data_IF_767688359335
#
_entry.id   IF_767688359335
#
_cell.length_a   1.000
_cell.length_b   1.000
_cell.length_c   1.000
_cell.angle_alpha   90.00
_cell.angle_beta   90.00
_cell.angle_gamma   90.00
#
_symmetry.space_group_name_H-M   'P 1'
#
loop_
_entity.id
_entity.type
_entity.pdbx_description
1 polymer ?
#
# COMPACT_ATOMS: atom_id res chain seq x y z
N UNK A 1 -27.92 1.63 -4.37
CA UNK A 1 -26.57 1.79 -3.98
C UNK A 1 -26.00 2.05 -3.39
N UNK A 2 -25.06 1.57 -2.49
CA UNK A 2 -24.53 2.14 -0.76
C UNK A 2 -23.89 2.83 -1.05
N UNK A 3 -23.66 4.08 -0.12
CA UNK A 3 -22.03 4.97 -0.01
C UNK A 3 -21.06 4.72 -0.56
N UNK A 4 -20.71 3.65 -0.16
CA UNK A 4 -19.02 2.66 -0.31
C UNK A 4 -19.17 2.49 -1.97
N UNK A 5 -20.25 1.96 -2.46
CA UNK A 5 -19.94 1.07 -3.69
C UNK A 5 -20.00 2.75 -4.67
N UNK A 6 -21.01 4.06 -4.38
CA UNK A 6 -20.70 5.02 -4.96
C UNK A 6 -19.54 5.91 -5.03
N UNK A 7 -18.96 5.80 -3.76
CA UNK A 7 -17.75 6.12 -3.51
C UNK A 7 -16.52 5.58 -4.13
N UNK A 8 -16.41 4.48 -4.51
CA UNK A 8 -15.35 3.22 -5.27
C UNK A 8 -15.89 3.89 -6.89
N UNK A 9 -17.06 3.58 -7.14
CA UNK A 9 -16.86 4.29 -8.34
C UNK A 9 -16.62 5.61 -8.80
N UNK A 10 -16.66 6.57 -7.74
CA UNK A 10 -16.04 7.69 -8.01
C UNK A 10 -14.47 7.50 -8.09
N UNK A 11 -14.22 7.22 -7.23
CA UNK A 11 -12.50 6.93 -7.53
C UNK A 11 -12.06 6.55 -8.64
N UNK A 12 -12.41 5.12 -9.05
CA UNK A 12 -12.43 4.36 -10.06
C UNK A 12 -12.83 5.51 -11.45
N UNK A 13 -13.25 6.08 -11.65
CA UNK A 13 -13.14 7.51 -12.75
C UNK A 13 -12.26 8.19 -12.26
N UNK A 14 -12.02 9.19 -11.10
CA UNK A 14 -10.88 9.88 -10.96
C UNK A 14 -9.90 8.87 -11.52
N UNK A 15 -8.95 7.71 -11.42
CA UNK A 15 -7.86 6.96 -11.65
C UNK A 15 -7.83 7.01 -13.33
N UNK A 16 -9.16 6.38 -13.82
CA UNK A 16 -9.25 6.37 -15.42
C UNK A 16 -9.11 7.61 -16.06
N UNK A 17 -9.48 8.81 -15.91
CA UNK A 17 -9.53 9.87 -16.15
C UNK A 17 -7.64 10.14 -15.91
N UNK A 18 -7.16 10.00 -14.74
CA UNK A 18 -5.62 10.38 -14.62
C UNK A 18 -4.74 9.10 -15.70
N UNK A 19 -5.34 8.14 -15.48
CA UNK A 19 -4.75 6.83 -16.27
C UNK A 19 -4.61 7.80 -17.95
N UNK A 20 -5.83 7.74 -18.58
CA UNK A 20 -5.92 8.52 -19.74
C UNK A 20 -4.98 9.81 -20.43
N UNK A 21 -5.16 10.91 -19.20
CA UNK A 21 -4.03 11.92 -19.23
C UNK A 21 -2.79 11.69 -19.01
N UNK A 22 -2.41 10.65 -18.41
CA UNK A 22 -0.59 10.03 -18.43
C UNK A 22 -0.28 8.91 -19.65
N UNK A 23 -1.69 8.95 -20.36
CA UNK A 23 -1.37 8.17 -21.89
C UNK A 23 -0.96 6.51 -21.48
N UNK A 24 -1.19 6.30 -20.57
CA UNK A 24 -1.19 5.03 -19.68
C UNK A 24 -2.44 3.22 -19.73
N UNK A 25 -2.27 2.03 -19.72
CA UNK A 25 -3.22 1.28 -19.95
C UNK A 25 -3.97 1.32 -18.43
N UNK A 26 -5.42 1.52 -18.17
CA UNK A 26 -6.10 1.09 -17.01
C UNK A 26 -5.74 -0.07 -16.20
N UNK A 27 -5.19 -1.11 -16.79
CA UNK A 27 -5.03 -2.16 -15.74
C UNK A 27 -3.61 -1.69 -15.09
N UNK A 28 -2.64 -0.93 -15.26
CA UNK A 28 -1.46 -0.32 -14.98
C UNK A 28 -1.82 0.42 -13.79
N UNK A 29 -3.00 0.15 -13.13
CA UNK A 29 -3.25 1.17 -11.95
C UNK A 29 -3.87 0.48 -10.73
N UNK A 30 -3.55 -0.21 -9.69
CA UNK A 30 -4.27 -0.69 -8.42
C UNK A 30 -5.06 0.09 -7.38
N UNK A 31 -5.74 0.07 -7.40
CA UNK A 31 -6.68 0.35 -5.96
C UNK A 31 -6.34 0.17 -5.02
N UNK A 32 -6.26 -0.06 -4.15
CA UNK A 32 -6.34 -0.66 -2.31
C UNK A 32 -6.93 0.42 -2.24
N UNK A 33 -7.83 -0.14 -1.52
CA UNK A 33 -9.13 0.41 -0.25
C UNK A 33 -8.52 0.52 1.18
N UNK A 34 -8.40 1.48 1.83
CA UNK A 34 -7.49 2.28 3.03
C UNK A 34 -8.64 1.71 3.91
N UNK A 35 -8.67 0.71 4.35
CA UNK A 35 -9.65 0.24 5.58
C UNK A 35 -10.03 0.73 7.09
N UNK A 36 -8.25 0.84 7.60
CA UNK A 36 -8.05 1.47 8.99
C UNK A 36 -9.05 1.89 9.44
N UNK A 37 -8.91 2.00 11.07
CA UNK A 37 -10.54 2.42 11.62
C UNK A 37 -11.74 2.41 11.28
N UNK A 38 -12.03 1.68 10.26
CA UNK A 38 -13.19 0.85 9.90
C UNK A 38 -13.51 -0.35 10.03
N UNK A 39 -15.43 -0.22 10.52
CA UNK A 39 -15.16 -2.09 10.77
C UNK A 39 -15.34 -2.79 9.64
N UNK A 40 -14.93 -4.43 9.98
CA UNK A 40 -15.25 -5.34 8.85
C UNK A 40 -16.73 -5.18 7.68
N UNK A 41 -17.79 -4.99 8.56
CA UNK A 41 -18.71 -4.72 7.34
C UNK A 41 -18.48 -3.69 6.36
N UNK A 42 -17.95 -3.03 6.20
CA UNK A 42 -17.35 -2.22 5.52
C UNK A 42 -16.33 -2.56 4.50
N UNK A 43 -15.90 -3.31 4.98
CA UNK A 43 -14.69 -4.32 4.06
C UNK A 43 -15.86 -5.22 3.11
N UNK A 44 -16.81 -6.04 3.59
CA UNK A 44 -18.08 -6.57 2.89
C UNK A 44 -18.59 -5.82 2.18
N UNK A 45 -19.00 -4.78 2.38
CA UNK A 45 -19.51 -3.76 1.62
C UNK A 45 -18.81 -3.46 0.30
N UNK A 46 -17.36 -2.94 0.43
CA UNK A 46 -16.69 -2.55 -0.99
C UNK A 46 -16.20 -3.97 -1.66
N UNK A 47 -16.33 -5.39 -0.70
CA UNK A 47 -16.27 -6.71 -1.17
C UNK A 47 -17.14 -6.30 -2.66
N UNK A 48 -18.46 -6.35 -2.16
CA UNK A 48 -19.39 -6.55 -3.17
C UNK A 48 -19.73 -5.68 -4.21
N UNK A 49 -18.63 -4.56 -4.27
CA UNK A 49 -18.65 -3.60 -4.56
C UNK A 49 -17.34 -3.94 -5.55
N UNK A 50 -17.21 -4.96 -5.62
CA UNK A 50 -15.85 -5.48 -6.67
C UNK A 50 -14.77 -4.71 -5.97
N UNK A 51 -13.97 -4.35 -4.95
CA UNK A 51 -13.12 -3.88 -4.91
C UNK A 51 -12.66 -5.44 -3.69
N UNK A 52 -11.12 -5.77 -4.21
CA UNK A 52 -10.39 -6.81 -3.53
C UNK A 52 -9.33 -7.02 -2.87
N UNK A 53 -8.73 -5.63 -3.09
CA UNK A 53 -7.48 -5.09 -2.71
C UNK A 53 -7.74 -4.27 -1.30
N UNK A 54 -7.30 -4.56 0.13
CA UNK A 54 -7.57 -3.29 0.93
C UNK A 54 -6.14 -3.50 1.65
N UNK A 55 -6.28 -1.66 2.11
CA UNK A 55 -4.56 -1.34 2.89
C UNK A 55 -5.17 -1.46 4.38
N UNK A 56 -4.25 -2.04 5.36
CA UNK A 56 -4.21 -1.70 6.96
C UNK A 56 -3.22 -1.27 7.37
N UNK A 57 -3.12 -0.51 8.30
CA UNK A 57 -2.05 0.05 9.21
C UNK A 57 -2.06 0.03 10.55
N UNK A 58 -2.65 -1.12 11.03
CA UNK A 58 -2.87 -1.70 12.40
C UNK A 58 -3.00 -3.49 12.54
N UNK A 59 -1.82 -4.18 12.81
CA UNK A 59 -1.45 -5.46 12.59
C UNK A 59 -2.92 -5.71 13.44
N UNK A 60 -2.96 -5.71 14.08
CA UNK A 60 -4.52 -6.02 15.46
C UNK A 60 -5.74 -6.22 14.80
N UNK A 61 -5.62 -4.98 14.54
CA UNK A 61 -7.21 -4.62 14.01
C UNK A 61 -7.47 -5.28 12.49
N UNK A 62 -6.30 -5.24 11.69
CA UNK A 62 -6.53 -6.20 10.51
C UNK A 62 -6.85 -7.37 10.41
N UNK A 63 -6.16 -8.43 11.71
CA UNK A 63 -6.64 -9.41 11.43
C UNK A 63 -8.00 -9.62 11.84
N UNK A 64 -8.28 -9.19 12.70
CA UNK A 64 -9.80 -9.63 12.86
C UNK A 64 -10.72 -9.06 11.72
N UNK A 65 -10.70 -8.30 11.08
CA UNK A 65 -11.27 -8.23 10.06
C UNK A 65 -10.64 -9.17 8.71
N UNK A 66 -9.78 -9.62 8.58
CA UNK A 66 -9.01 -10.65 7.90
C UNK A 66 -10.00 -11.71 7.90
N UNK A 67 -9.70 -12.58 9.59
CA UNK A 67 -10.74 -13.61 10.25
C UNK A 67 -11.95 -13.48 9.57
N UNK A 68 -12.25 -12.64 9.76
CA UNK A 68 -14.39 -13.10 9.38
C UNK A 68 -14.60 -12.98 7.87
N UNK A 69 -13.62 -12.17 6.60
CA UNK A 69 -13.81 -12.08 6.00
C UNK A 69 -13.55 -13.51 5.38
N UNK A 70 -12.31 -14.44 5.79
CA UNK A 70 -12.15 -15.83 5.28
C UNK A 70 -12.98 -16.43 5.92
N UNK A 71 -13.78 -16.45 6.97
CA UNK A 71 -14.91 -17.32 7.69
C UNK A 71 -16.23 -17.19 6.48
N UNK A 72 -16.27 -15.56 5.62
CA UNK A 72 -16.97 -15.63 4.94
C UNK A 72 -17.02 -16.29 3.64
N UNK A 73 -15.56 -16.13 3.34
CA UNK A 73 -15.41 -16.77 2.25
C UNK A 73 -15.12 -18.35 2.10
N UNK A 74 -14.69 -18.50 2.81
CA UNK A 74 -15.13 -20.01 3.30
C UNK A 74 -16.19 -20.73 3.30
N UNK A 75 -17.58 -19.83 3.37
CA UNK A 75 -19.27 -20.51 3.37
C UNK A 75 -19.03 -20.26 1.80
N UNK A 76 -18.59 -20.05 0.76
CA UNK A 76 -18.33 -19.53 -0.44
C UNK A 76 -19.27 -18.20 -1.10
N UNK A 77 -19.11 -17.74 -0.09
CA UNK A 77 -20.07 -15.90 -0.05
C UNK A 77 -19.30 -14.95 -0.81
N UNK A 78 -18.19 -14.84 -0.70
CA UNK A 78 -17.18 -13.86 -0.98
C UNK A 78 -15.78 -14.66 -2.07
N UNK A 79 -15.17 -13.51 -2.61
CA UNK A 79 -13.99 -13.80 -3.63
C UNK A 79 -12.65 -13.87 -2.50
N UNK A 80 -11.55 -14.11 -3.62
CA UNK A 80 -10.39 -13.93 -2.66
C UNK A 80 -9.61 -12.52 -2.39
N UNK A 81 -9.43 -12.10 -1.37
CA UNK A 81 -9.06 -10.55 -0.85
C UNK A 81 -7.67 -10.37 -0.80
N UNK A 82 -7.02 -9.60 -1.41
CA UNK A 82 -5.86 -9.34 -1.34
C UNK A 82 -5.33 -8.14 0.13
N UNK A 83 -4.53 -8.40 0.68
CA UNK A 83 -3.97 -7.56 1.77
C UNK A 83 -2.65 -7.11 2.05
N UNK A 84 -3.08 -5.80 2.02
CA UNK A 84 -1.62 -5.00 2.36
C UNK A 84 -1.53 -4.39 3.32
N UNK A 85 -0.15 -4.58 4.16
CA UNK A 85 0.22 -4.01 5.40
C UNK A 85 1.06 -2.35 4.67
N UNK A 86 0.27 -1.30 4.73
CA UNK A 86 0.67 -0.19 4.56
C UNK A 86 1.27 1.07 5.30
N UNK A 87 1.01 0.61 6.91
CA UNK A 87 1.70 1.31 8.15
C UNK A 87 2.93 0.98 8.21
N UNK A 88 3.60 2.34 9.98
CA UNK A 88 4.62 1.51 9.95
C UNK A 88 5.02 0.34 11.10
N UNK A 89 6.08 -0.11 10.58
CA UNK A 89 6.38 -1.66 11.33
C UNK A 89 6.96 -1.62 12.41
N UNK A 90 6.23 -2.20 13.21
CA UNK A 90 6.93 -2.24 14.73
C UNK A 90 7.58 -3.54 14.93
N UNK A 91 8.42 -3.44 15.32
CA UNK A 91 9.35 -5.05 15.22
C UNK A 91 8.64 -5.97 16.01
N UNK A 92 7.72 -5.93 17.17
CA UNK A 92 7.06 -6.87 17.89
C UNK A 92 5.53 -7.15 17.00
N UNK A 93 5.38 -6.53 15.88
CA UNK A 93 4.38 -6.81 15.00
C UNK A 93 4.60 -7.87 13.56
N UNK A 94 5.77 -8.01 13.80
CA UNK A 94 6.67 -8.63 12.48
C UNK A 94 5.75 -9.56 11.69
N UNK A 95 5.75 -11.01 13.07
CA UNK A 95 5.48 -11.90 12.96
C UNK A 95 3.66 -12.08 12.24
N UNK A 96 2.97 -10.91 12.93
CA UNK A 96 1.57 -10.63 12.49
C UNK A 96 1.64 -10.39 11.55
N UNK A 97 2.21 -9.47 10.69
CA UNK A 97 2.10 -9.01 9.53
C UNK A 97 2.90 -10.29 8.67
N UNK A 98 3.96 -10.70 8.72
CA UNK A 98 4.26 -11.75 8.44
C UNK A 98 3.41 -12.87 7.79
N UNK A 99 2.48 -13.51 8.65
CA UNK A 99 1.93 -14.54 8.74
C UNK A 99 -0.01 -14.17 7.59
N UNK A 100 -0.03 -12.76 7.89
CA UNK A 100 -1.33 -12.49 7.69
C UNK A 100 -1.62 -11.82 6.01
N UNK A 101 -0.75 -11.40 5.51
CA UNK A 101 -0.48 -10.49 4.62
C UNK A 101 0.13 -10.62 3.70
N UNK A 102 -0.38 -10.37 1.98
CA UNK A 102 0.03 -10.78 0.72
C UNK A 102 1.59 -9.77 0.58
N UNK A 103 1.17 -8.07 0.68
CA UNK A 103 1.65 -7.59 0.40
C UNK A 103 2.45 -6.40 1.83
N UNK A 104 3.52 -5.69 2.24
CA UNK A 104 3.69 -4.92 3.21
C UNK A 104 4.71 -3.99 2.00
N UNK A 105 4.20 -2.63 2.75
CA UNK A 105 4.58 -1.36 1.60
C UNK A 105 5.56 -0.53 2.47
N UNK A 106 6.01 -0.46 4.01
CA UNK A 106 6.41 0.29 4.92
C UNK A 106 8.02 -0.23 5.24
N UNK A 107 8.37 -1.15 4.89
CA UNK A 107 9.73 -1.50 5.22
C UNK A 107 10.80 -0.61 5.03
N UNK A 108 11.39 -0.06 5.72
CA UNK A 108 12.20 0.99 6.25
C UNK A 108 13.37 0.82 6.24
N UNK A 109 13.94 -0.55 7.08
CA UNK A 109 15.12 -0.49 7.22
C UNK A 109 15.36 -2.78 7.23
N UNK A 110 16.94 -2.92 6.86
CA UNK A 110 17.16 -4.57 6.74
C UNK A 110 16.55 -5.06 8.26
N UNK A 111 16.75 -4.84 9.39
CA UNK A 111 16.44 -5.80 10.22
C UNK A 111 14.84 -5.92 10.39
N UNK A 112 13.57 -5.54 9.52
CA UNK A 112 12.32 -5.46 9.50
C UNK A 112 12.46 -6.69 8.68
N UNK A 113 13.02 -6.45 7.75
CA UNK A 113 12.82 -7.35 6.36
C UNK A 113 13.47 -8.71 6.93
N UNK A 114 14.80 -8.73 7.22
CA UNK A 114 15.24 -10.00 8.39
C UNK A 114 14.48 -10.53 8.95
N UNK A 115 13.46 -10.02 10.34
CA UNK A 115 12.50 -10.43 10.93
C UNK A 115 10.99 -10.73 10.40
N UNK A 116 10.67 -10.09 8.99
CA UNK A 116 9.38 -10.50 7.78
C UNK A 116 9.74 -11.79 7.48
N UNK A 117 11.34 -11.81 6.61
CA UNK A 117 11.69 -13.22 5.80
C UNK A 117 11.69 -14.49 6.68
N UNK A 118 12.35 -14.03 8.03
CA UNK A 118 12.67 -15.28 9.38
C UNK A 118 10.98 -15.73 9.57
N UNK A 119 10.11 -14.81 9.84
CA UNK A 119 8.27 -14.86 10.48
C UNK A 119 7.93 -15.45 9.27
N UNK A 120 7.73 -15.61 7.81
CA UNK A 120 6.84 -15.32 6.74
C UNK A 120 6.73 -17.24 7.01
N UNK A 121 5.39 -17.65 7.30
CA UNK A 121 5.31 -19.01 7.32
C UNK A 121 5.76 -19.58 6.04
N UNK A 122 6.45 -21.21 6.09
CA UNK A 122 6.53 -22.37 4.77
C UNK A 122 5.42 -22.39 4.50
N UNK A 123 4.71 -22.59 4.15
CA UNK A 123 3.36 -23.18 3.72
C UNK A 123 2.44 -21.97 2.73
N UNK A 124 3.24 -20.29 2.88
CA UNK A 124 2.68 -19.18 2.55
C UNK A 124 3.73 -18.99 1.24
N UNK A 125 3.14 -18.31 0.03
CA UNK A 125 4.37 -17.77 -1.05
C UNK A 125 5.13 -16.69 -0.60
N UNK A 126 6.29 -16.28 -0.91
CA UNK A 126 7.18 -15.43 -0.60
C UNK A 126 6.11 -14.00 -0.52
N UNK A 127 6.51 -12.99 0.82
CA UNK A 127 5.79 -11.87 1.14
C UNK A 127 6.41 -10.60 0.18
N UNK A 128 5.58 -10.26 -0.65
CA UNK A 128 6.07 -9.35 -1.42
C UNK A 128 6.14 -7.75 -0.75
N UNK A 129 7.19 -6.80 -0.78
CA UNK A 129 7.36 -6.57 0.23
C UNK A 129 7.91 -4.80 -0.96
N UNK A 130 7.15 -3.72 -0.51
CA UNK A 130 8.67 -2.02 -1.00
C UNK A 130 8.72 -1.81 0.12
N UNK A 131 9.97 -1.17 -0.36
CA UNK A 131 10.74 -0.22 0.57
C UNK A 131 10.13 1.30 0.68
N UNK A 132 10.23 1.67 1.62
CA UNK A 132 9.44 3.19 1.64
C UNK A 132 10.94 3.90 2.04
N UNK A 133 10.95 5.13 1.17
CA UNK A 133 11.60 6.05 0.71
C UNK A 133 11.12 7.69 1.37
N UNK A 134 11.79 8.29 2.50
CA UNK A 134 11.92 9.21 2.36
C UNK A 134 12.12 10.17 1.19
N UNK A 135 11.27 10.14 0.68
CA UNK A 135 11.15 11.53 -0.81
C UNK A 135 11.05 13.16 -0.13
N UNK A 136 11.17 13.46 1.00
CA UNK A 136 11.06 14.35 1.29
C UNK A 136 12.22 15.02 1.90
N UNK A 137 12.89 14.78 2.84
CA UNK A 137 14.26 14.86 3.10
C UNK A 137 14.33 14.48 4.40
N UNK A 138 13.00 14.87 4.99
CA UNK A 138 12.80 15.63 6.49
C UNK A 138 13.15 14.19 7.54
N UNK A 139 14.09 14.68 8.45
CA UNK A 139 14.93 13.59 9.52
C UNK A 139 13.91 13.03 10.52
N UNK A 140 12.93 13.81 10.88
CA UNK A 140 11.07 13.21 11.61
C UNK A 140 10.52 12.05 11.01
N UNK A 141 10.64 11.97 9.14
CA UNK A 141 9.77 11.30 8.26
C UNK A 141 10.23 9.71 8.47
N UNK A 142 9.67 8.44 8.59
CA UNK A 142 10.12 7.49 8.47
C UNK A 142 10.13 7.54 6.36
N UNK A 143 11.46 5.79 6.13
CA UNK A 143 11.72 5.82 5.04
C UNK A 143 13.20 5.58 4.90
N UNK A 144 13.49 4.97 4.11
CA UNK A 144 15.08 4.95 3.57
C UNK A 144 15.44 6.33 2.55
N UNK A 145 16.70 6.64 3.33
CA UNK A 145 17.09 7.90 2.57
C UNK A 145 17.65 7.18 1.05
N UNK A 146 17.49 8.70 0.47
CA UNK A 146 17.62 7.67 -0.92
C UNK A 146 19.51 7.44 -1.72
N UNK A 147 19.87 7.71 -0.84
CA UNK A 147 21.24 7.21 -0.90
C UNK A 147 21.58 5.64 -0.25
N UNK A 148 20.78 5.50 0.53
CA UNK A 148 21.02 4.28 1.47
C UNK A 148 20.12 3.28 0.45
N UNK A 149 19.49 3.81 -0.42
CA UNK A 149 18.04 2.76 -0.97
C UNK A 149 18.58 1.67 -1.67
N UNK A 150 19.96 1.39 -2.47
CA UNK A 150 20.45 0.46 -3.52
C UNK A 150 20.99 -0.69 -2.14
N UNK A 151 21.60 -0.15 -1.28
CA UNK A 151 21.90 -1.12 -0.03
C UNK A 151 20.90 -1.74 0.53
N UNK A 152 20.04 -1.18 1.08
CA UNK A 152 18.54 -1.58 1.55
C UNK A 152 17.85 -2.97 0.33
N UNK A 153 17.97 -2.27 -0.68
CA UNK A 153 17.04 -3.17 -2.00
C UNK A 153 18.18 -4.50 -1.90
N UNK A 154 19.44 -4.30 -1.90
CA UNK A 154 19.86 -5.65 -2.18
C UNK A 154 19.92 -6.61 -0.75
N UNK A 155 20.25 -5.95 -0.21
CA UNK A 155 19.84 -7.54 1.04
C UNK A 155 18.06 -7.67 1.42
N UNK A 156 17.40 -7.04 1.08
CA UNK A 156 16.20 -7.57 0.47
C UNK A 156 16.26 -8.46 -0.69
N UNK A 157 16.26 -8.23 -1.53
CA UNK A 157 16.11 -9.17 -2.61
C UNK A 157 17.07 -10.61 -2.08
N UNK A 158 18.24 -10.67 -1.31
CA UNK A 158 18.62 -12.00 -0.92
C UNK A 158 18.03 -12.39 0.31
N UNK A 159 16.88 -12.19 0.50
CA UNK A 159 16.39 -12.29 1.50
C UNK A 159 14.94 -13.19 0.83
N UNK A 160 15.06 -15.07 1.49
CA UNK A 160 14.45 -16.13 0.24
C UNK A 160 13.08 -16.11 0.59
N UNK A 161 12.65 -15.47 1.63
CA UNK A 161 10.80 -15.27 1.75
C UNK A 161 10.42 -13.97 1.53
N UNK A 162 11.00 -12.99 0.97
CA UNK A 162 10.85 -11.73 0.56
C UNK A 162 10.52 -11.83 -0.97
N UNK A 163 9.57 -11.12 -1.32
CA UNK A 163 9.95 -10.30 -2.93
C UNK A 163 9.80 -9.19 -3.22
N UNK A 164 10.78 -8.31 -3.44
CA UNK A 164 11.30 -7.38 -3.71
C UNK A 164 9.96 -6.45 -4.57
N UNK A 165 9.06 -5.88 -4.63
CA UNK A 165 8.52 -5.16 -5.40
C UNK A 165 8.31 -3.79 -6.16
N UNK A 166 8.75 -3.10 -5.36
CA UNK A 166 9.46 -1.86 -5.49
C UNK A 166 9.10 -1.07 -4.91
N UNK A 167 8.94 0.44 -4.86
CA UNK A 167 8.79 1.68 -3.63
C UNK A 167 7.62 2.06 -2.96
N UNK A 168 7.73 2.54 -2.26
CA UNK A 168 6.99 3.38 -1.51
C UNK A 168 7.44 4.87 -1.13
N UNK A 169 6.49 5.92 -1.41
CA UNK A 169 6.58 6.88 -0.78
C UNK A 169 4.72 7.87 -0.50
N UNK A 170 5.14 8.50 0.90
CA UNK A 170 4.43 9.28 1.56
C UNK A 170 5.07 11.17 1.61
N UNK A 171 4.95 11.44 0.59
CA UNK A 171 4.80 12.81 0.77
C UNK A 171 4.37 13.65 1.65
N UNK A 172 4.48 15.01 1.82
CA UNK A 172 3.77 16.10 2.35
C UNK A 172 2.86 15.98 1.47
N UNK A 173 1.03 16.62 2.25
CA UNK A 173 0.35 17.32 1.17
C UNK A 173 1.27 18.37 0.68
N UNK A 174 0.49 18.84 -0.85
CA UNK A 174 0.45 19.95 -1.27
C UNK A 174 -0.83 20.41 -1.92
N UNK A 175 -0.98 21.83 -2.46
CA UNK A 175 -2.50 22.38 -2.72
C UNK A 175 -2.21 22.48 -4.33
N UNK A 176 -1.14 22.45 -4.35
CA UNK A 176 -1.16 22.81 -5.98
C UNK A 176 -0.61 21.11 -6.74
N UNK A 177 -0.77 20.82 -7.75
CA UNK A 177 -0.64 19.68 -8.83
C UNK A 177 1.31 19.74 -9.05
N UNK A 178 1.90 20.80 -9.75
CA UNK A 178 2.99 20.81 -9.77
C UNK A 178 3.82 20.32 -8.64
N UNK A 179 3.83 20.55 -7.05
CA UNK A 179 4.03 20.55 -5.89
C UNK A 179 3.98 19.07 -5.90
N UNK A 180 2.37 18.60 -5.87
CA UNK A 180 2.45 17.20 -5.59
C UNK A 180 3.06 16.41 -6.53
N UNK A 181 3.61 16.76 -7.40
CA UNK A 181 4.11 15.56 -8.25
C UNK A 181 5.64 15.44 -8.22
N UNK A 182 6.08 16.58 -7.90
CA UNK A 182 7.58 16.91 -7.60
C UNK A 182 8.12 15.37 -6.15
N UNK A 183 7.63 14.75 -5.45
CA UNK A 183 8.08 14.06 -4.76
C UNK A 183 8.09 12.83 -5.50
N UNK A 184 6.96 12.65 -5.75
CA UNK A 184 6.30 11.19 -6.87
C UNK A 184 7.49 11.05 -7.81
N UNK A 185 7.96 12.28 -8.45
CA UNK A 185 8.58 12.26 -10.05
C UNK A 185 10.34 11.60 -9.35
N UNK A 186 10.63 12.35 -7.99
CA UNK A 186 11.84 12.13 -7.04
C UNK A 186 11.46 10.04 -6.92
N UNK A 187 10.80 9.52 -6.63
CA UNK A 187 10.46 8.62 -5.99
C UNK A 187 10.31 7.22 -7.15
N UNK A 188 10.11 8.10 -8.50
CA UNK A 188 10.08 7.26 -10.14
C UNK A 188 11.25 6.97 -10.66
N UNK A 189 12.63 8.47 -10.66
CA UNK A 189 13.85 8.66 -11.01
C UNK A 189 14.58 7.29 -9.89
N UNK A 190 14.22 7.10 -8.78
CA UNK A 190 15.30 6.08 -8.21
C UNK A 190 14.28 4.86 -8.11
N UNK A 191 13.58 4.47 -8.65
CA UNK A 191 13.09 3.35 -9.05
C UNK A 191 13.68 3.08 -10.68
N UNK A 192 13.66 3.81 -11.27
CA UNK A 192 14.70 3.94 -12.95
C UNK A 192 16.22 3.87 -12.18
N UNK A 193 16.58 4.50 -11.65
CA UNK A 193 17.79 4.00 -11.10
C UNK A 193 17.92 2.29 -10.67
N UNK A 194 17.15 1.83 -9.73
CA UNK A 194 16.79 0.74 -9.19
C UNK A 194 17.28 -0.42 -10.31
N UNK A 195 16.39 -0.46 -11.67
CA UNK A 195 16.04 -1.07 -12.83
C UNK A 195 17.39 -1.09 -13.66
N UNK A 196 17.97 0.26 -13.70
CA UNK A 196 19.02 -0.08 -14.39
C UNK A 196 20.34 -0.79 -13.39
N UNK A 197 20.06 -0.60 -12.46
CA UNK A 197 20.90 -1.69 -11.49
C UNK A 197 20.73 -3.14 -11.74
N UNK A 198 20.13 -3.35 -12.38
CA UNK A 198 19.52 -4.84 -12.61
C UNK A 198 18.35 -5.39 -11.67
N UNK A 199 17.93 -4.58 -10.74
CA UNK A 199 17.15 -5.02 -9.78
C UNK A 199 15.22 -4.64 -10.07
N UNK A 200 14.23 -5.96 -10.10
CA UNK A 200 12.87 -5.84 -10.89
C UNK A 200 12.43 -5.31 -9.87
N UNK A 201 11.84 -3.55 -10.10
CA UNK A 201 11.23 -2.86 -9.37
C UNK A 201 9.85 -2.17 -10.13
N UNK A 202 8.75 -2.95 -10.40
CA UNK A 202 7.63 -2.48 -11.56
C UNK A 202 6.93 -2.29 -10.22
N UNK A 203 6.75 -1.49 -9.23
CA UNK A 203 5.48 -0.85 -8.26
C UNK A 203 5.95 0.21 -7.76
N UNK A 204 5.23 0.75 -7.62
CA UNK A 204 5.62 2.78 -7.18
C UNK A 204 4.14 2.80 -6.03
N UNK A 205 4.06 2.17 -5.14
CA UNK A 205 2.94 2.94 -4.48
C UNK A 205 3.56 4.00 -3.63
N UNK A 206 1.99 5.29 -4.51
CA UNK A 206 2.16 6.36 -4.52
C UNK A 206 0.87 7.17 -4.57
N UNK A 207 0.61 8.35 -3.69
CA UNK A 207 -0.68 8.94 -3.94
C UNK A 207 -1.93 7.89 -3.27
N UNK A 208 -2.21 8.77 -2.63
CA UNK A 208 -4.34 8.86 -1.81
C UNK A 208 -5.02 9.82 -1.96
N UNK A 209 -6.29 9.90 -1.35
CA UNK A 209 -7.48 10.66 -1.69
C UNK A 209 -7.19 12.10 -2.94
N UNK A 210 -6.17 12.92 -2.02
CA UNK A 210 -5.80 14.09 -2.17
C UNK A 210 -5.36 14.26 -3.46
N UNK A 211 -4.36 13.40 -3.60
CA UNK A 211 -2.92 13.60 -4.53
C UNK A 211 -2.78 12.71 -6.06
N UNK A 212 -3.93 11.44 -6.06
CA UNK A 212 -3.82 10.21 -6.57
C UNK A 212 -3.20 10.57 -8.02
N UNK A 213 -4.27 11.55 -8.78
CA UNK A 213 -4.34 12.28 -9.75
C UNK A 213 -2.63 12.67 -10.36
N UNK A 214 -2.02 13.22 -9.08
CA UNK A 214 -0.62 13.36 -9.65
C UNK A 214 0.41 12.56 -9.48
N UNK A 215 0.42 11.41 -8.63
CA UNK A 215 0.88 9.83 -8.36
C UNK A 215 0.77 9.22 -9.72
N UNK A 216 -0.39 9.12 -10.50
CA UNK A 216 -0.78 8.75 -11.95
C UNK A 216 0.01 9.10 -12.69
N UNK A 217 0.22 10.64 -12.96
CA UNK A 217 1.07 11.13 -14.17
C UNK A 217 2.23 10.76 -13.73
N UNK A 218 2.96 10.92 -12.37
CA UNK A 218 4.28 9.98 -12.12
C UNK A 218 4.43 9.19 -12.33
N UNK A 219 3.91 7.91 -12.69
CA UNK A 219 3.79 6.41 -12.89
C UNK A 219 3.50 5.71 -11.45
N UNK A 220 2.30 6.52 -10.93
CA UNK A 220 1.66 5.40 -9.80
C UNK A 220 1.47 3.83 -10.17
N UNK A 221 1.51 2.78 -9.51
CA UNK A 221 0.86 1.42 -9.97
C UNK A 221 -0.11 1.18 -8.85
N UNK A 222 0.36 1.84 -7.88
CA UNK A 222 -0.68 1.52 -6.65
C UNK A 222 -0.53 2.94 -6.12
N UNK A 223 -2.29 3.05 -5.70
CA UNK A 223 -2.64 4.27 -5.31
C UNK A 223 -3.81 3.82 -3.90
N UNK A 224 -3.55 4.44 -2.78
CA UNK A 224 -3.84 4.08 -1.27
C UNK A 224 -4.78 4.88 -0.84
N UNK A 225 -6.15 5.03 -1.25
CA UNK A 225 -7.45 5.72 -1.29
C UNK A 225 -8.53 5.19 -0.20
N UNK A 226 -8.39 5.75 1.47
CA UNK A 226 -9.33 5.48 2.19
C UNK A 226 -10.61 6.34 2.48
N UNK A 227 -10.45 7.76 2.92
CA UNK A 227 -11.29 8.93 3.21
C UNK A 227 -12.21 9.09 1.98
N UNK A 228 -11.70 9.42 0.66
CA UNK A 228 -12.74 9.55 -0.56
C UNK A 228 -13.67 8.00 -1.10
N UNK A 229 -13.14 6.49 0.11
CA UNK A 229 -14.24 5.73 -0.32
C UNK A 229 -15.20 5.32 0.73
N UNK A 230 -14.90 5.37 2.08
CA UNK A 230 -15.13 5.41 3.14
C UNK A 230 -15.60 6.48 4.13
N UNK A 231 -15.76 7.71 3.50
CA UNK A 231 -15.82 8.85 4.41
C UNK A 231 -14.70 9.35 5.65
N UNK A 232 -14.71 10.81 6.69
CA UNK A 232 -14.17 10.84 7.12
C UNK A 232 -13.99 9.83 8.53
N UNK A 233 -12.68 9.66 9.11
CA UNK A 233 -12.63 8.72 10.06
C UNK A 233 -13.85 9.02 11.50
N UNK A 234 -14.60 7.73 11.95
CA UNK A 234 -15.30 8.08 13.21
C UNK A 234 -14.66 7.76 13.96
N UNK A 235 -14.69 9.58 15.05
CA UNK A 235 -13.44 9.63 16.31
C UNK A 235 -13.96 8.21 17.10
N UNK A 236 -12.90 7.27 17.10
CA UNK A 236 -13.16 6.29 18.35
C UNK A 236 -12.86 7.05 19.53
N UNK A 237 -14.09 6.93 20.76
CA UNK A 237 -14.20 7.69 21.68
C UNK A 237 -13.26 6.09 22.82
N UNK A 238 -12.19 6.74 22.45
CA UNK A 238 -11.85 5.55 23.76
C UNK A 238 -12.04 5.97 25.08
N UNK A 239 -13.22 5.88 25.38
CA UNK A 239 -13.28 5.50 26.94
C UNK A 239 -12.48 5.23 27.52
N UNK A 240 -11.42 5.56 28.71
CA UNK A 240 -10.59 5.36 29.57
C UNK A 240 -11.07 4.63 30.66
#
# INVERSE_FOLDING_TARGET
MSAIASNLQDVRRRIARAVEAAQRGFDQVRLIAVTKTFPASAVVEAIEAGQFAFGENYAQEAIEKIALVETLRGSGTLPQVEWHFIGPIQSNKTRLIAAHFAWVHGVDRIRIAERLSEQRPKNRPPLKVLVQVNVSGEASKSGVAPDDLTEVVRAIADLPRLHFRGLMGVPEPADVIEAQRMPFAALRKLAEGLRAEGFACPELSMGMSADLEAAILEGATMVRVGTAIFGPRQATHHTI
#
